data_IF_193808383104
#
_entry.id   IF_193808383104
#
_cell.length_a   1.000
_cell.length_b   1.000
_cell.length_c   1.000
_cell.angle_alpha   90.00
_cell.angle_beta   90.00
_cell.angle_gamma   90.00
#
_symmetry.space_group_name_H-M   'P 1'
#
loop_
_entity.id
_entity.type
_entity.pdbx_description
1 polymer ?
#
# COMPACT_ATOMS: atom_id res chain seq x y z
N UNK A 1 -24.23 -2.46 7.36
CA UNK A 1 -22.84 -1.87 7.49
C UNK A 1 -21.81 -2.04 6.78
N UNK A 2 -21.31 -0.93 5.80
CA UNK A 2 -20.36 -1.22 4.71
C UNK A 2 -19.10 -2.01 5.35
N UNK A 3 -18.62 -2.78 4.98
CA UNK A 3 -17.59 -3.59 5.24
C UNK A 3 -16.10 -2.96 4.69
N UNK A 4 -16.11 -2.58 3.81
CA UNK A 4 -15.04 -1.95 2.90
C UNK A 4 -14.64 -0.70 3.98
N UNK A 5 -15.46 0.28 4.37
CA UNK A 5 -14.88 1.46 5.07
C UNK A 5 -14.35 1.50 6.55
N UNK A 6 -15.04 0.20 6.72
CA UNK A 6 -14.43 -0.68 8.28
C UNK A 6 -12.83 -0.81 8.14
N UNK A 7 -12.48 -2.10 6.97
CA UNK A 7 -10.97 -2.46 6.86
C UNK A 7 -10.07 -1.22 6.28
N UNK A 8 -11.12 -0.16 5.36
CA UNK A 8 -10.00 0.91 5.53
C UNK A 8 -9.82 1.89 6.63
N UNK A 9 -10.68 2.15 7.36
CA UNK A 9 -10.70 2.38 8.91
C UNK A 9 -9.47 1.96 9.68
N UNK A 10 -9.70 0.91 9.82
CA UNK A 10 -8.96 -0.05 10.75
C UNK A 10 -7.75 -0.34 10.16
N UNK A 11 -7.22 0.13 8.64
CA UNK A 11 -5.68 0.77 8.18
C UNK A 11 -5.51 1.76 8.53
N UNK A 12 -5.88 2.95 9.31
CA UNK A 12 -5.59 3.73 8.90
C UNK A 12 -5.86 4.98 7.64
N UNK A 13 -6.45 4.63 6.68
CA UNK A 13 -6.60 4.84 4.73
C UNK A 13 -8.07 5.71 5.26
N UNK A 14 -8.80 5.46 6.11
CA UNK A 14 -10.18 6.50 6.29
C UNK A 14 -10.54 7.17 7.64
N UNK A 15 -10.37 8.21 8.01
CA UNK A 15 -11.22 9.13 9.02
C UNK A 15 -12.67 8.97 9.19
N UNK A 16 -13.22 8.85 10.29
CA UNK A 16 -14.83 9.06 10.47
C UNK A 16 -14.70 10.11 11.53
N UNK A 17 -15.56 11.04 10.84
CA UNK A 17 -16.09 12.27 11.57
C UNK A 17 -17.24 12.19 11.64
N UNK A 18 -18.28 12.17 13.22
CA UNK A 18 -19.45 12.55 13.38
C UNK A 18 -19.93 13.86 12.89
N UNK A 19 -20.82 13.85 12.17
CA UNK A 19 -22.00 15.50 11.91
C UNK A 19 -23.37 14.87 12.26
N UNK A 20 -23.66 15.03 13.42
CA UNK A 20 -24.84 14.43 14.24
C UNK A 20 -25.56 13.29 13.81
N UNK A 21 -26.66 13.09 13.34
CA UNK A 21 -26.63 11.48 13.09
C UNK A 21 -26.07 11.00 12.00
N UNK A 22 -25.19 11.42 11.03
CA UNK A 22 -24.65 10.96 10.35
C UNK A 22 -23.09 10.77 10.48
N UNK A 23 -22.14 9.54 9.96
CA UNK A 23 -20.73 9.16 10.10
C UNK A 23 -20.17 9.58 8.87
N UNK A 24 -19.33 10.77 8.87
CA UNK A 24 -18.64 11.18 7.31
C UNK A 24 -16.92 10.55 7.73
N UNK A 25 -17.05 9.89 6.26
CA UNK A 25 -15.75 8.82 6.01
C UNK A 25 -14.91 9.69 5.17
N UNK A 26 -13.44 10.36 5.61
CA UNK A 26 -12.96 11.20 4.59
C UNK A 26 -11.54 10.14 4.57
N UNK A 27 -10.64 9.81 2.96
CA UNK A 27 -9.38 9.60 2.89
C UNK A 27 -8.57 9.97 3.62
N UNK A 28 -7.78 9.31 4.52
CA UNK A 28 -6.63 9.90 5.61
C UNK A 28 -5.38 10.12 4.21
N UNK A 29 -4.76 11.63 4.37
CA UNK A 29 -4.09 11.66 3.14
C UNK A 29 -2.53 10.97 3.66
N UNK A 30 -2.40 11.07 4.64
CA UNK A 30 -0.94 10.30 5.68
C UNK A 30 -1.27 8.70 5.59
N UNK A 31 -2.12 8.28 5.57
CA UNK A 31 -2.51 6.40 5.61
C UNK A 31 -2.09 6.43 3.76
N UNK A 32 -2.79 7.25 2.78
CA UNK A 32 -2.68 6.68 1.96
C UNK A 32 -0.94 7.05 1.43
N UNK A 33 -0.66 8.14 1.76
CA UNK A 33 1.08 8.03 1.16
C UNK A 33 1.79 7.12 2.07
N UNK A 34 2.01 6.51 3.34
CA UNK A 34 2.23 5.30 3.97
C UNK A 34 1.99 4.25 3.10
N UNK A 35 1.17 4.27 2.54
CA UNK A 35 0.29 2.95 1.88
C UNK A 35 1.32 2.70 0.00
N UNK A 36 1.60 3.55 0.35
CA UNK A 36 2.20 4.06 -1.40
C UNK A 36 4.18 3.59 -1.13
N UNK A 37 4.32 3.88 -0.27
CA UNK A 37 5.67 4.49 -0.16
C UNK A 37 5.86 2.73 0.37
N UNK A 38 5.12 2.42 0.98
CA UNK A 38 5.06 0.62 1.14
C UNK A 38 5.51 -0.04 0.07
N UNK A 39 3.77 0.06 -0.84
CA UNK A 39 3.87 -0.79 -1.83
C UNK A 39 5.33 0.00 -3.05
N UNK A 40 6.10 0.78 -2.90
CA UNK A 40 7.08 1.18 -3.83
C UNK A 40 8.11 0.56 -3.32
N UNK A 41 8.73 0.42 -1.93
CA UNK A 41 9.46 -0.48 -1.42
C UNK A 41 9.65 -1.61 -1.40
N UNK A 42 8.24 -2.61 -1.85
CA UNK A 42 8.04 -3.48 -2.04
C UNK A 42 8.13 -3.68 -3.68
N UNK A 43 8.16 -3.60 -4.59
CA UNK A 43 8.06 -3.37 -5.81
C UNK A 43 9.46 -3.30 -6.60
N UNK A 44 10.63 -2.10 -5.33
CA UNK A 44 12.02 -2.13 -5.82
C UNK A 44 12.40 -3.14 -5.64
N UNK A 45 12.17 -3.74 -4.48
CA UNK A 45 13.09 -5.37 -4.19
C UNK A 45 13.00 -6.03 -5.10
N UNK A 46 11.67 -6.27 -5.20
CA UNK A 46 11.09 -7.85 -6.06
C UNK A 46 11.61 -7.41 -7.39
N UNK A 47 12.02 -6.09 -7.87
CA UNK A 47 12.88 -5.74 -9.05
C UNK A 47 13.85 -5.77 -9.00
N UNK A 48 14.60 -5.55 -8.35
CA UNK A 48 15.77 -5.79 -8.24
C UNK A 48 16.49 -7.61 -7.88
N UNK A 49 15.66 -8.00 -6.89
CA UNK A 49 15.93 -9.43 -7.33
C UNK A 49 15.84 -10.04 -8.58
N UNK A 50 14.86 -9.70 -9.39
CA UNK A 50 14.89 -10.30 -10.42
C UNK A 50 15.86 -9.95 -11.25
N UNK A 51 16.18 -8.71 -11.40
CA UNK A 51 17.35 -8.37 -12.14
C UNK A 51 18.72 -9.18 -11.51
N UNK A 52 19.27 -9.46 -10.19
CA UNK A 52 19.94 -10.09 -9.77
C UNK A 52 20.42 -11.49 -10.46
N UNK A 53 18.68 -12.34 -10.46
CA UNK A 53 18.41 -13.24 -10.80
C UNK A 53 18.85 -13.60 -12.51
N UNK A 54 18.73 -13.01 -13.74
CA UNK A 54 19.20 -12.54 -14.96
C UNK A 54 20.63 -11.90 -14.89
N UNK A 55 21.06 -11.73 -14.08
CA UNK A 55 22.29 -10.80 -14.16
C UNK A 55 23.12 -12.25 -13.89
N UNK A 56 22.67 -13.16 -13.08
CA UNK A 56 23.72 -14.65 -12.80
C UNK A 56 23.56 -15.54 -13.77
N UNK A 57 22.33 -15.62 -14.28
CA UNK A 57 22.04 -16.52 -15.47
C UNK A 57 22.67 -15.75 -16.84
N UNK A 58 23.53 -15.10 -17.28
CA UNK A 58 24.11 -14.34 -18.15
C UNK A 58 25.39 -14.51 -17.94
N UNK A 59 26.36 -14.68 -16.51
CA UNK A 59 27.72 -14.79 -16.22
C UNK A 59 27.98 -16.76 -16.07
N UNK A 60 27.00 -16.91 -15.70
CA UNK A 60 26.77 -18.46 -16.22
C UNK A 60 26.94 -19.27 -17.56
N UNK A 61 26.38 -18.52 -18.43
CA UNK A 61 26.99 -18.54 -19.92
C UNK A 61 27.80 -18.11 -20.76
N UNK A 62 28.79 -18.36 -20.85
CA UNK A 62 29.97 -18.38 -22.26
C UNK A 62 29.54 -18.13 -23.04
#
# INVERSE_FOLDING_TARGET
MSQHLKVLKDAGLVTDRTAGTRRVYRLNPAGVAALRDQLDAFWNRALDGYQDVIEQQNEEQP
#
